data_IF_185444457425
#
_entry.id   IF_185444457425
#
_cell.length_a   1.000
_cell.length_b   1.000
_cell.length_c   1.000
_cell.angle_alpha   90.00
_cell.angle_beta   90.00
_cell.angle_gamma   90.00
#
_symmetry.space_group_name_H-M   'P 1'
#
loop_
_entity.id
_entity.type
_entity.pdbx_description
1 polymer ?
#
# COMPACT_ATOMS: atom_id res chain seq x y z
N UNK A 1 -29.42 0.69 0.74
CA UNK A 1 -28.05 0.37 0.84
C UNK A 1 -27.15 1.68 0.51
N UNK A 2 -27.48 2.53 1.52
CA UNK A 2 -26.74 4.03 0.61
C UNK A 2 -25.53 4.38 2.23
N UNK A 3 -24.57 3.56 2.40
CA UNK A 3 -23.77 3.47 3.44
C UNK A 3 -22.22 3.60 2.89
N UNK A 4 -21.92 4.01 1.48
CA UNK A 4 -20.55 4.31 1.37
C UNK A 4 -20.58 5.72 0.72
N UNK A 5 -20.23 6.56 1.79
CA UNK A 5 -19.58 7.75 1.62
C UNK A 5 -18.16 7.36 1.13
N UNK A 6 -18.07 8.00 -0.31
CA UNK A 6 -16.53 7.50 -0.89
C UNK A 6 -15.79 8.62 0.02
N UNK A 7 -14.55 7.95 0.48
CA UNK A 7 -13.32 8.72 1.03
C UNK A 7 -12.65 9.56 -0.63
N UNK A 8 -11.92 10.38 -0.83
CA UNK A 8 -11.43 10.76 -1.75
C UNK A 8 -10.20 10.11 -2.12
N UNK A 9 -9.72 9.40 -3.28
CA UNK A 9 -8.97 8.85 -3.49
C UNK A 9 -7.96 9.53 -4.02
N UNK A 10 -6.88 10.07 -3.48
CA UNK A 10 -5.59 10.48 -4.35
C UNK A 10 -4.38 9.79 -4.36
N UNK A 11 -4.35 9.61 -5.67
CA UNK A 11 -3.65 8.86 -5.91
C UNK A 11 -2.37 9.56 -6.73
N UNK A 12 -1.19 8.54 -6.61
CA UNK A 12 0.55 9.16 -6.75
C UNK A 12 0.67 8.09 -7.58
N UNK A 13 0.94 8.53 -8.66
CA UNK A 13 1.71 7.03 -10.03
C UNK A 13 3.20 7.42 -10.11
N UNK A 14 3.77 6.23 -9.70
CA UNK A 14 5.35 6.64 -10.18
C UNK A 14 5.47 5.32 -11.28
N UNK A 15 6.14 5.64 -12.68
CA UNK A 15 6.37 4.42 -13.63
C UNK A 15 7.55 3.82 -13.02
N UNK A 16 7.46 2.44 -12.46
CA UNK A 16 8.02 1.60 -11.98
C UNK A 16 7.78 0.77 -13.49
N UNK A 17 9.51 0.17 -13.98
CA UNK A 17 9.30 -0.37 -15.31
C UNK A 17 9.47 -1.81 -14.98
N UNK A 18 8.81 -2.98 -14.32
CA UNK A 18 8.83 -3.82 -14.35
C UNK A 18 8.44 -4.56 -14.92
N UNK A 19 8.64 -5.47 -15.78
CA UNK A 19 8.40 -6.38 -17.03
C UNK A 19 8.52 -7.75 -16.22
N UNK A 20 7.02 -8.35 -15.82
CA UNK A 20 6.46 -9.63 -15.91
C UNK A 20 6.01 -10.68 -17.11
N UNK A 21 6.92 -11.28 -17.48
CA UNK A 21 6.81 -12.27 -18.23
C UNK A 21 5.79 -13.61 -17.91
N UNK A 22 5.84 -13.86 -17.02
CA UNK A 22 4.66 -15.26 -16.25
C UNK A 22 3.71 -14.24 -14.88
N UNK A 23 2.53 -15.06 -15.31
CA UNK A 23 1.30 -14.93 -14.27
C UNK A 23 1.90 -15.14 -12.69
N UNK A 24 3.41 -15.51 -12.07
CA UNK A 24 3.54 -15.26 -10.73
C UNK A 24 4.29 -14.29 -10.88
N UNK A 25 4.40 -13.92 -9.23
CA UNK A 25 4.16 -12.48 -8.16
C UNK A 25 6.29 -12.15 -9.05
N UNK A 26 6.63 -11.18 -8.91
CA UNK A 26 7.92 -10.52 -9.45
C UNK A 26 9.09 -11.20 -8.73
N UNK A 27 9.98 -11.66 -9.48
CA UNK A 27 11.41 -12.39 -8.52
C UNK A 27 12.08 -11.27 -7.90
N UNK A 28 12.63 -11.52 -6.72
CA UNK A 28 13.09 -10.53 -5.89
C UNK A 28 14.30 -9.93 -6.37
N UNK A 29 15.10 -10.53 -7.17
CA UNK A 29 16.18 -10.30 -8.22
C UNK A 29 16.00 -9.10 -9.06
N UNK A 30 14.50 -9.11 -9.74
CA UNK A 30 14.28 -8.51 -10.62
C UNK A 30 13.67 -6.89 -10.03
N UNK A 31 13.27 -7.15 -8.39
CA UNK A 31 13.07 -6.24 -7.94
C UNK A 31 13.95 -5.06 -7.53
N UNK A 32 15.31 -5.52 -7.24
CA UNK A 32 16.21 -5.35 -6.30
C UNK A 32 16.71 -4.53 -7.38
N UNK A 33 17.45 -5.46 -8.91
CA UNK A 33 17.63 -4.74 -10.00
C UNK A 33 17.34 -3.36 -10.37
N UNK A 34 16.21 -3.30 -10.52
CA UNK A 34 15.04 -1.99 -10.64
C UNK A 34 15.56 -1.27 -9.72
N UNK A 35 15.65 -1.26 -8.21
CA UNK A 35 15.43 -0.22 -7.68
C UNK A 35 16.77 0.23 -6.79
N UNK A 36 17.82 -0.82 -7.53
CA UNK A 36 18.95 -0.40 -7.36
C UNK A 36 19.38 0.82 -8.74
N UNK A 37 18.42 0.16 -9.92
CA UNK A 37 18.79 1.33 -11.27
C UNK A 37 17.73 2.69 -11.07
N UNK A 38 16.48 2.84 -10.31
CA UNK A 38 16.73 4.56 -10.14
C UNK A 38 16.81 4.69 -9.13
N UNK A 39 17.61 4.45 -7.94
CA UNK A 39 17.77 4.67 -6.81
C UNK A 39 16.66 4.99 -6.32
N UNK A 40 15.73 4.19 -5.82
CA UNK A 40 14.44 3.80 -5.48
C UNK A 40 14.47 3.78 -4.11
N UNK A 41 15.51 3.78 -3.24
CA UNK A 41 15.61 3.49 -1.89
C UNK A 41 15.42 5.47 -1.20
N UNK A 42 16.31 6.36 -2.27
CA UNK A 42 16.30 7.51 -1.87
C UNK A 42 15.22 8.64 -2.33
N UNK A 43 14.36 7.77 -3.35
CA UNK A 43 13.47 8.53 -3.62
C UNK A 43 12.27 7.93 -3.04
N UNK A 44 11.85 6.99 -2.05
CA UNK A 44 11.35 6.28 -1.53
C UNK A 44 11.21 7.08 -0.38
N UNK A 45 12.23 7.77 0.84
CA UNK A 45 12.78 8.59 1.69
C UNK A 45 11.75 9.73 1.22
N UNK A 46 12.15 10.54 -0.10
CA UNK A 46 11.54 11.74 -0.47
C UNK A 46 10.36 12.15 -0.03
N UNK A 47 9.93 10.77 -1.06
CA UNK A 47 8.15 11.13 -0.96
C UNK A 47 7.21 10.99 0.54
N UNK A 48 8.06 9.85 1.32
CA UNK A 48 7.55 9.46 3.02
C UNK A 48 7.96 10.76 3.65
N UNK A 49 9.10 11.92 3.49
CA UNK A 49 9.14 13.22 4.18
C UNK A 49 8.60 14.07 3.53
N UNK A 50 8.34 13.92 2.48
CA UNK A 50 7.20 15.27 1.58
C UNK A 50 5.82 14.91 1.93
N UNK A 51 5.56 13.65 2.46
CA UNK A 51 4.16 13.47 3.32
C UNK A 51 4.46 13.74 4.84
N UNK A 52 5.19 13.71 5.22
CA UNK A 52 5.07 14.26 6.51
C UNK A 52 4.95 15.59 6.74
N UNK A 53 5.57 16.50 5.64
CA UNK A 53 6.13 17.76 5.92
C UNK A 53 5.42 18.55 4.72
N UNK A 54 4.19 18.39 4.29
CA UNK A 54 3.38 19.35 3.14
C UNK A 54 4.02 20.61 2.91
N UNK A 55 4.42 21.27 1.67
CA UNK A 55 4.72 22.47 1.69
C UNK A 55 3.00 23.29 1.60
N UNK A 56 2.03 22.56 1.18
CA UNK A 56 0.64 23.09 1.34
C UNK A 56 -0.05 21.85 2.15
N UNK A 57 -1.34 22.19 2.07
CA UNK A 57 -1.98 21.15 2.44
C UNK A 57 -2.32 20.44 3.93
N UNK A 58 -3.00 19.54 4.32
CA UNK A 58 -2.81 18.74 6.04
C UNK A 58 -1.77 18.01 5.87
N UNK A 59 -1.21 17.90 7.37
CA UNK A 59 -0.39 16.84 7.64
C UNK A 59 -0.70 15.62 7.84
N UNK A 60 -0.36 14.62 7.62
CA UNK A 60 -0.88 12.96 7.32
C UNK A 60 -0.64 12.51 8.90
N UNK A 61 -1.89 11.93 9.13
CA UNK A 61 -1.95 11.43 10.59
C UNK A 61 -1.35 10.40 11.02
N UNK A 62 -0.95 9.33 10.02
CA UNK A 62 -0.06 8.32 9.83
C UNK A 62 0.07 7.68 8.57
N UNK A 63 2.08 7.73 8.10
CA UNK A 63 1.83 6.95 7.43
C UNK A 63 2.42 5.06 7.30
N UNK A 64 1.60 4.53 6.68
CA UNK A 64 2.00 3.07 6.32
C UNK A 64 2.43 2.97 5.28
N UNK A 65 3.98 2.04 5.23
CA UNK A 65 4.53 1.96 4.47
C UNK A 65 4.54 0.35 3.89
N UNK A 66 3.88 0.18 2.86
CA UNK A 66 4.20 -1.24 2.42
C UNK A 66 5.58 -1.55 1.80
N UNK A 67 6.58 -2.25 2.20
CA UNK A 67 7.70 -2.61 1.60
C UNK A 67 7.82 -4.32 1.29
N UNK A 68 8.82 -4.44 0.27
CA UNK A 68 9.52 -5.71 -0.81
C UNK A 68 10.24 -6.24 0.63
N UNK A 69 10.78 -5.69 1.04
CA UNK A 69 12.45 -6.23 1.73
C UNK A 69 12.66 -5.21 3.28
N UNK A 70 13.55 -5.76 3.73
CA UNK A 70 13.68 -4.86 5.00
C UNK A 70 14.49 -4.04 4.96
N UNK A 71 15.50 -3.51 3.75
CA UNK A 71 16.54 -2.89 3.21
C UNK A 71 15.67 -1.71 2.87
N UNK A 72 14.33 -1.31 2.91
CA UNK A 72 13.65 -0.58 2.64
C UNK A 72 12.83 0.09 3.95
N UNK A 73 13.02 -0.58 4.81
CA UNK A 73 12.52 -0.28 6.15
C UNK A 73 13.22 0.54 6.78
N UNK A 74 14.57 -0.28 6.59
CA UNK A 74 15.27 0.37 7.51
C UNK A 74 16.05 1.30 6.89
N UNK A 75 16.34 1.76 5.46
CA UNK A 75 16.29 3.45 5.13
C UNK A 75 15.71 3.82 5.53
N UNK A 76 14.14 4.08 5.76
CA UNK A 76 13.49 4.74 6.17
C UNK A 76 13.78 5.22 7.78
N UNK A 77 14.24 4.48 8.42
CA UNK A 77 13.88 4.18 10.03
C UNK A 77 15.82 5.29 10.09
N UNK A 78 16.60 4.77 9.23
CA UNK A 78 18.15 5.96 9.43
C UNK A 78 17.27 7.29 8.60
N UNK A 79 16.67 7.40 7.84
CA UNK A 79 16.34 8.27 7.08
C UNK A 79 15.20 9.47 7.96
N UNK A 80 14.91 8.91 8.62
CA UNK A 80 13.26 9.48 8.93
C UNK A 80 13.16 9.34 10.49
N UNK A 81 13.13 10.16 11.64
CA UNK A 81 13.26 9.70 12.84
C UNK A 81 11.80 9.88 13.32
N UNK A 82 11.55 8.47 14.22
CA UNK A 82 10.23 7.97 14.58
C UNK A 82 9.46 7.08 13.62
N UNK A 83 10.39 6.81 12.43
CA UNK A 83 9.63 5.43 11.98
C UNK A 83 10.33 3.82 12.84
N UNK A 84 9.12 3.11 12.88
CA UNK A 84 8.82 1.63 13.14
C UNK A 84 9.24 1.28 11.86
N UNK A 85 9.91 -0.36 12.34
CA UNK A 85 9.52 -1.45 11.12
C UNK A 85 8.84 -2.58 12.04
N UNK A 86 7.69 -3.31 11.21
CA UNK A 86 7.11 -4.32 11.09
C UNK A 86 7.31 -5.40 10.56
N UNK A 87 8.03 -6.60 10.99
CA UNK A 87 8.28 -7.44 10.05
C UNK A 87 7.67 -9.10 10.62
N UNK A 88 8.04 -9.87 9.76
CA UNK A 88 7.93 -11.46 9.97
C UNK A 88 8.51 -11.51 11.29
N UNK A 89 9.50 -11.28 11.44
CA UNK A 89 10.79 -11.55 12.82
C UNK A 89 10.13 -10.50 14.15
N UNK A 90 9.37 -9.19 14.25
CA UNK A 90 9.30 -8.84 14.96
C UNK A 90 8.04 -9.46 16.35
N UNK A 91 8.49 -9.55 17.38
CA UNK A 91 7.85 -10.11 18.18
C UNK A 91 6.64 -9.72 18.37
N UNK A 92 5.51 -10.28 18.70
CA UNK A 92 3.98 -9.97 19.06
C UNK A 92 3.65 -8.45 19.92
N UNK A 93 4.60 -9.24 20.88
CA UNK A 93 4.58 -7.78 22.11
C UNK A 93 4.92 -6.46 21.32
N UNK A 94 6.20 -6.56 20.89
CA UNK A 94 6.80 -5.12 19.87
C UNK A 94 5.90 -4.71 18.73
N UNK A 95 5.32 -5.79 18.03
CA UNK A 95 4.36 -5.26 17.30
C UNK A 95 2.84 -4.69 17.54
N UNK A 96 2.51 -5.07 19.07
CA UNK A 96 1.45 -4.89 19.65
C UNK A 96 1.93 -2.86 19.85
N UNK A 97 2.58 -2.96 20.74
CA UNK A 97 3.55 -1.49 21.05
C UNK A 97 3.46 -0.54 19.69
N UNK A 98 4.06 -1.46 18.79
CA UNK A 98 4.53 0.02 17.51
C UNK A 98 2.96 0.33 16.93
N UNK A 99 2.18 -0.29 17.20
CA UNK A 99 0.86 -0.27 16.22
C UNK A 99 0.02 0.66 17.50
N UNK A 100 -0.23 0.36 18.49
CA UNK A 100 -0.91 0.98 19.83
C UNK A 100 -0.29 3.19 19.10
N UNK A 101 1.48 2.81 19.70
CA UNK A 101 2.18 4.09 19.45
C UNK A 101 1.84 5.17 17.98
N UNK A 102 1.59 4.32 16.75
CA UNK A 102 1.10 4.67 15.59
C UNK A 102 -0.10 4.92 15.38
N UNK A 103 -1.24 4.09 16.16
CA UNK A 103 -2.18 5.00 16.45
C UNK A 103 -3.07 5.84 17.41
N UNK A 104 -1.79 6.12 18.06
CA UNK A 104 -1.43 7.66 19.46
C UNK A 104 -1.08 8.49 18.61
N UNK A 105 -0.33 8.09 17.00
CA UNK A 105 0.45 9.29 16.68
C UNK A 105 1.73 9.42 17.50
N UNK A 106 2.32 8.89 18.32
CA UNK A 106 3.76 9.08 18.55
C UNK A 106 5.03 8.70 17.78
N UNK A 107 4.23 7.43 16.82
CA UNK A 107 5.19 7.20 15.58
C UNK A 107 4.16 7.60 14.33
N UNK A 108 4.66 8.38 13.54
CA UNK A 108 4.21 9.11 12.37
C UNK A 108 4.47 8.10 11.43
N UNK A 109 5.18 7.61 11.25
CA UNK A 109 5.57 6.14 9.70
C UNK A 109 5.69 4.64 10.69
N UNK A 110 4.76 3.89 10.28
CA UNK A 110 5.28 2.48 10.00
C UNK A 110 5.82 1.85 8.86
N UNK A 111 6.92 1.28 8.69
CA UNK A 111 7.57 0.73 7.77
C UNK A 111 7.09 -1.19 7.59
N UNK A 112 6.22 -1.64 6.79
CA UNK A 112 5.84 -3.08 7.37
C UNK A 112 6.28 -3.50 6.02
N UNK A 113 7.16 -4.75 6.62
CA UNK A 113 7.21 -5.84 5.42
C UNK A 113 6.49 -7.26 5.72
N UNK A 114 5.92 -7.25 4.48
CA UNK A 114 4.81 -8.17 4.80
C UNK A 114 3.73 -8.82 5.70
N UNK A 115 3.45 -7.90 6.85
CA UNK A 115 2.97 -8.76 7.90
C UNK A 115 1.73 -8.00 8.02
N UNK A 116 1.30 -6.38 7.64
CA UNK A 116 0.09 -6.19 8.10
C UNK A 116 -0.97 -6.32 7.12
N UNK A 117 -0.90 -6.75 6.16
CA UNK A 117 -1.78 -7.35 5.18
C UNK A 117 -3.24 -7.99 5.72
N UNK A 118 -3.07 -8.78 6.95
CA UNK A 118 -4.13 -8.82 7.15
C UNK A 118 -4.33 -8.68 9.06
N UNK A 119 -5.19 -8.22 9.71
CA UNK A 119 -5.87 -8.41 11.13
C UNK A 119 -5.18 -7.52 11.62
N UNK A 120 -4.81 -5.77 10.72
CA UNK A 120 -4.48 -5.03 11.21
C UNK A 120 -5.80 -3.82 10.95
N UNK A 121 -5.87 -3.46 12.15
CA UNK A 121 -7.62 -2.74 12.23
C UNK A 121 -7.07 -0.88 12.76
N UNK A 122 -7.08 0.01 12.12
CA UNK A 122 -6.93 1.26 12.37
C UNK A 122 -7.73 2.03 10.90
N UNK A 123 -8.63 2.42 11.77
CA UNK A 123 -9.86 3.34 10.80
C UNK A 123 -9.80 4.25 10.60
N UNK A 124 -9.15 5.13 11.50
CA UNK A 124 -8.15 6.42 10.54
C UNK A 124 -7.16 6.65 10.34
N UNK A 125 -6.44 5.19 9.60
CA UNK A 125 -5.29 5.57 8.68
C UNK A 125 -6.18 6.08 7.32
N UNK A 126 -5.00 6.94 7.33
CA UNK A 126 -5.35 8.12 6.05
C UNK A 126 -4.57 8.08 4.46
N UNK A 127 -2.94 7.56 5.12
CA UNK A 127 -2.30 7.38 4.31
C UNK A 127 -1.29 5.89 3.93
N UNK A 128 -1.30 5.44 2.58
CA UNK A 128 -0.32 3.88 2.44
C UNK A 128 0.17 4.28 1.46
N UNK A 129 1.79 3.92 1.56
CA UNK A 129 3.00 4.16 0.65
C UNK A 129 2.79 2.89 0.31
N UNK A 130 2.55 2.51 -1.45
CA UNK A 130 2.86 0.92 -1.62
C UNK A 130 4.56 1.30 -2.60
N UNK A 131 5.00 1.10 -1.44
CA UNK A 131 6.90 0.56 -1.78
C UNK A 131 7.28 -0.63 -2.50
N UNK A 132 5.89 -1.77 -2.78
CA UNK A 132 5.55 -3.11 -2.99
C UNK A 132 5.01 -3.11 -3.96
N UNK A 133 5.98 -3.92 -5.57
CA UNK A 133 4.94 -3.94 -6.46
C UNK A 133 4.68 -5.81 -6.13
N UNK A 134 3.64 -5.93 -6.99
CA UNK A 134 2.76 -7.20 -7.10
C UNK A 134 2.04 -7.67 -7.69
N UNK A 135 2.29 -8.95 -8.26
CA UNK A 135 0.86 -9.53 -9.33
C UNK A 135 -0.64 -10.00 -8.88
N UNK A 136 -0.56 -9.74 -7.30
CA UNK A 136 -1.51 -10.47 -6.35
C UNK A 136 -2.69 -9.34 -6.69
N UNK A 137 -3.71 -9.20 -6.78
CA UNK A 137 -5.05 -8.56 -6.93
C UNK A 137 -5.77 -8.43 -5.35
N UNK A 138 -5.65 -9.71 -5.02
CA UNK A 138 -6.12 -9.77 -3.59
C UNK A 138 -5.39 -9.06 -2.83
N UNK A 139 -3.95 -9.28 -2.70
CA UNK A 139 -3.04 -8.67 -1.76
C UNK A 139 -3.07 -7.16 -2.18
N UNK A 140 -3.20 -6.45 -3.25
CA UNK A 140 -3.73 -4.88 -3.27
C UNK A 140 -4.71 -4.31 -2.82
N UNK A 141 -6.09 -5.33 -2.51
CA UNK A 141 -7.30 -4.54 -2.28
C UNK A 141 -6.86 -5.13 -1.19
N UNK A 142 -6.43 -5.73 -0.30
CA UNK A 142 -6.43 -5.64 0.90
C UNK A 142 -5.91 -4.96 1.88
N UNK A 143 -4.59 -4.37 1.08
CA UNK A 143 -3.57 -3.40 1.40
C UNK A 143 -4.28 -2.27 1.16
N UNK A 144 -4.88 -1.88 0.47
CA UNK A 144 -5.85 -0.32 -0.23
C UNK A 144 -7.10 -0.31 0.76
N UNK A 145 -7.31 -1.38 0.77
CA UNK A 145 -9.20 -1.72 1.89
C UNK A 145 -8.68 -1.06 3.26
N UNK A 146 -7.29 -1.23 3.59
CA UNK A 146 -7.15 -0.21 5.37
C UNK A 146 -7.21 1.36 5.01
N UNK A 147 -6.76 2.04 3.84
CA UNK A 147 -6.93 3.45 3.84
C UNK A 147 -8.42 4.10 3.17
N UNK A 148 -9.41 3.16 3.09
CA UNK A 148 -10.42 3.60 2.00
C UNK A 148 -11.49 3.29 3.57
N UNK A 149 -11.19 2.63 4.55
CA UNK A 149 -12.13 2.50 5.34
C UNK A 149 -12.56 3.97 6.11
N UNK A 150 -14.29 3.95 6.40
CA UNK A 150 -14.28 4.87 6.83
C UNK A 150 -14.76 5.39 8.16
N UNK A 151 -14.17 7.26 8.25
CA UNK A 151 -13.76 7.51 9.95
C UNK A 151 -14.34 8.84 9.88
N UNK A 152 -15.26 9.56 11.28
CA UNK A 152 -15.57 10.66 10.88
C UNK A 152 -14.59 11.65 11.06
N UNK A 153 -13.35 11.03 11.68
CA UNK A 153 -11.75 12.13 11.17
C UNK A 153 -11.19 11.74 10.62
N UNK A 154 -11.42 11.39 9.39
CA UNK A 154 -11.06 11.15 8.11
C UNK A 154 -11.93 11.58 6.49
N UNK A 155 -11.51 12.72 6.12
CA UNK A 155 -11.89 13.03 5.16
C UNK A 155 -11.14 12.22 3.51
N UNK A 156 -10.11 11.81 3.59
CA UNK A 156 -9.79 11.05 2.54
C UNK A 156 -8.87 10.22 2.75
N UNK A 157 -8.75 9.30 2.18
CA UNK A 157 -7.84 8.19 1.86
C UNK A 157 -6.80 8.49 0.54
N UNK A 158 -5.33 8.28 1.06
CA UNK A 158 -4.35 8.40 -0.03
C UNK A 158 -3.48 7.49 -0.05
N UNK A 159 -3.58 7.04 -1.26
CA UNK A 159 -2.61 5.51 -1.99
C UNK A 159 -1.72 6.67 -2.74
N UNK A 160 -0.64 5.94 -2.37
CA UNK A 160 0.77 6.66 -3.25
C UNK A 160 0.96 5.37 -3.94
N UNK A 161 1.13 4.72 -4.95
CA UNK A 161 1.36 3.99 -5.41
C UNK A 161 2.98 4.30 -6.23
N UNK A 162 4.13 3.53 -5.55
CA UNK A 162 5.36 3.92 -5.83
C UNK A 162 5.70 3.05 -7.18
N UNK A 163 5.02 1.19 -7.15
CA UNK A 163 5.54 0.51 -8.26
C UNK A 163 4.39 -0.16 -8.98
N UNK A 164 3.40 0.91 -9.64
CA UNK A 164 2.59 0.91 -10.95
C UNK A 164 1.93 -0.10 -10.65
N UNK A 165 1.08 -0.16 -9.29
CA UNK A 165 -0.21 -1.55 -8.86
C UNK A 165 -1.03 -1.14 -9.81
N UNK A 166 -1.80 0.30 -9.19
CA UNK A 166 -2.83 1.04 -9.84
C UNK A 166 -3.00 1.05 -11.33
N UNK A 167 -2.01 1.16 -12.00
CA UNK A 167 -2.05 1.10 -14.02
C UNK A 167 -1.96 -0.64 -14.32
N UNK A 168 -1.23 -1.72 -13.03
CA UNK A 168 -2.11 -2.72 -13.36
C UNK A 168 -3.17 -3.42 -12.94
N UNK A 169 -3.74 -2.91 -11.63
CA UNK A 169 -5.13 -3.58 -11.31
C UNK A 169 -6.56 -2.71 -11.60
N UNK A 170 -6.17 -1.02 -12.20
CA UNK A 170 -7.06 0.01 -12.03
C UNK A 170 -7.08 0.78 -10.67
N UNK A 171 -8.04 1.35 -10.59
CA UNK A 171 -8.69 2.12 -9.35
C UNK A 171 -9.60 1.38 -8.74
N UNK A 172 -9.70 1.14 -7.64
CA UNK A 172 -11.00 0.85 -6.39
C UNK A 172 -11.91 0.63 -7.24
N UNK A 173 -12.39 1.56 -7.44
CA UNK A 173 -13.97 2.50 -7.81
C UNK A 173 -14.56 2.16 -9.07
N UNK A 174 -13.40 1.47 -10.09
CA UNK A 174 -13.76 1.21 -11.07
C UNK A 174 -13.71 -0.07 -11.13
N UNK A 175 -13.63 -1.35 -10.20
CA UNK A 175 -13.36 -2.72 -10.37
C UNK A 175 -15.02 -3.36 -10.14
N UNK A 176 -14.96 -4.14 -10.83
CA UNK A 176 -16.78 -4.55 -11.26
C UNK A 176 -16.47 -5.92 -11.10
N UNK A 177 -16.90 -6.79 -10.33
CA UNK A 177 -17.00 -8.27 -10.61
C UNK A 177 -18.37 -8.87 -11.54
N UNK A 178 -17.90 -9.70 -12.41
CA UNK A 178 -18.71 -10.07 -13.57
C UNK A 178 -18.76 -11.38 -13.63
N UNK A 179 -20.15 -11.52 -13.55
CA UNK A 179 -20.65 -13.27 -13.49
C UNK A 179 -20.84 -13.90 -15.16
N UNK A 180 -19.70 -14.46 -15.10
CA UNK A 180 -19.76 -15.47 -16.73
C UNK A 180 -20.45 -16.53 -16.62
N UNK A 181 -21.43 -16.88 -16.06
CA UNK A 181 -22.56 -17.86 -15.91
C UNK A 181 -21.80 -19.60 -15.52
N UNK A 182 -22.17 -20.25 -15.27
CA UNK A 182 -21.36 -21.36 -14.67
C UNK A 182 -20.70 -21.61 -13.54
N UNK A 183 -20.62 -20.37 -12.57
CA UNK A 183 -20.22 -20.40 -11.40
C UNK A 183 -18.61 -19.81 -11.59
N UNK A 184 -18.86 -18.91 -12.69
CA UNK A 184 -17.51 -18.39 -13.55
C UNK A 184 -17.44 -17.03 -13.13
N UNK A 185 -16.49 -16.50 -12.03
CA UNK A 185 -16.56 -14.99 -11.66
C UNK A 185 -15.30 -14.50 -12.40
N UNK A 186 -15.42 -13.14 -12.40
CA UNK A 186 -14.16 -12.69 -13.12
C UNK A 186 -14.31 -11.14 -12.49
N UNK A 187 -13.00 -10.49 -11.97
CA UNK A 187 -12.63 -8.84 -11.94
C UNK A 187 -12.40 -8.34 -13.47
N UNK A 188 -12.78 -7.24 -13.37
CA UNK A 188 -12.84 -6.31 -14.67
C UNK A 188 -12.26 -4.93 -13.70
N UNK A 189 -11.82 -4.44 -14.52
CA UNK A 189 -11.45 -2.51 -14.14
C UNK A 189 -11.57 -2.34 -15.91
N UNK A 190 -12.33 -1.24 -15.85
CA UNK A 190 -12.40 -0.75 -17.12
C UNK A 190 -12.08 -1.67 -18.14
N UNK A 191 -13.20 -2.51 -18.44
CA UNK A 191 -13.14 -3.17 -19.70
C UNK A 191 -11.92 -4.21 -19.77
N UNK A 192 -11.19 -4.24 -18.89
CA UNK A 192 -10.01 -5.20 -18.94
C UNK A 192 -10.51 -6.37 -17.65
N UNK A 193 -10.26 -7.88 -18.09
CA UNK A 193 -10.08 -8.66 -17.13
C UNK A 193 -9.03 -8.77 -16.16
N UNK A 194 -8.93 -8.39 -15.02
CA UNK A 194 -7.93 -8.88 -14.25
C UNK A 194 -7.46 -10.36 -13.49
N UNK A 195 -8.90 -11.08 -13.73
CA UNK A 195 -8.48 -12.40 -12.93
C UNK A 195 -9.16 -13.18 -13.91
N UNK A 196 -8.74 -14.57 -13.79
CA UNK A 196 -9.66 -15.68 -14.36
C UNK A 196 -9.90 -17.12 -13.19
N UNK A 197 -10.98 -16.45 -12.05
CA UNK A 197 -10.62 -16.93 -10.90
C UNK A 197 -12.08 -18.29 -11.15
N UNK A 198 -12.15 -19.44 -11.18
CA UNK A 198 -13.33 -20.62 -11.10
C UNK A 198 -13.10 -20.91 -9.93
N UNK A 199 -14.67 -20.09 -9.15
CA UNK A 199 -14.86 -20.35 -8.04
C UNK A 199 -15.99 -21.76 -7.81
#
# INVERSE_FOLDING_TARGET
FSWLTFIDIKIYIFPLYLSCTNLKDYTDKSVVKEYERIDFYGFLVSIVQRLMNPKSGVKRKGILVFTRFLKEAERLTMSIPGTAIVSGETPKSTREMILRQFKSGEIPVVANVGVLTTGFDYPELDTIVMARPTMSLALWYQIVGRAIRPHPNKEAGWIVDLCGNIKRFGEVKDLRLVDGGNGKWAVYSKGRQLTNVRF
#
